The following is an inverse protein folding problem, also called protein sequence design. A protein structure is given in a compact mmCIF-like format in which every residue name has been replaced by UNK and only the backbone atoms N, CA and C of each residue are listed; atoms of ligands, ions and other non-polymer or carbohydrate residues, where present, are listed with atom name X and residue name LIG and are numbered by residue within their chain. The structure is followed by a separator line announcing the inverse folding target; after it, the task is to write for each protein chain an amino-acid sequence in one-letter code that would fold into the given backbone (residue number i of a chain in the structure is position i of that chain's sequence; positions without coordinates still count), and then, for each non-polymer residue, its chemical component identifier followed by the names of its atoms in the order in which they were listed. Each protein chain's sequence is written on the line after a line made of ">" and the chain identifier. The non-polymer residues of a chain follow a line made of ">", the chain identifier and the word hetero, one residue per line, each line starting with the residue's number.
data_IF_749889527263
#
_entry.id   IF_749889527263
#
_cell.length_a   1.000
_cell.length_b   1.000
_cell.length_c   1.000
_cell.angle_alpha   90.00
_cell.angle_beta   90.00
_cell.angle_gamma   90.00
#
_symmetry.space_group_name_H-M   'P 1'
#
loop_
_entity.id
_entity.type
_entity.pdbx_description
1 polymer ?
#
# COMPACT_ATOMS: atom_id res chain seq x y z
N UNK A 1 -9.77 -5.65 -3.68
CA UNK A 1 -10.67 -5.32 -2.39
C UNK A 1 -10.47 -6.15 -1.26
N UNK A 2 -10.13 -5.69 -0.38
CA UNK A 2 -10.08 -6.05 0.90
C UNK A 2 -12.25 -5.97 1.63
N UNK A 3 -12.85 -6.34 1.77
CA UNK A 3 -13.83 -6.47 1.95
C UNK A 3 -14.07 -5.38 3.30
N UNK A 4 -14.49 -4.25 3.35
CA UNK A 4 -14.63 -3.52 4.52
C UNK A 4 -15.45 -4.29 5.50
N UNK A 5 -15.53 -3.93 6.75
CA UNK A 5 -15.64 -4.88 8.08
C UNK A 5 -17.67 -4.52 8.20
N UNK A 6 -18.32 -3.19 7.25
CA UNK A 6 -19.46 -3.50 7.17
C UNK A 6 -20.16 -4.40 5.90
N UNK A 7 -19.10 -4.62 4.84
CA UNK A 7 -19.42 -5.59 4.17
C UNK A 7 -19.46 -7.21 4.93
N UNK A 8 -18.50 -6.96 5.41
CA UNK A 8 -18.38 -8.72 6.13
C UNK A 8 -19.77 -9.04 7.11
N UNK A 9 -20.12 -7.86 8.10
CA UNK A 9 -21.63 -7.54 8.71
C UNK A 9 -22.55 -8.12 7.79
N UNK A 10 -23.05 -7.08 6.82
CA UNK A 10 -23.98 -7.16 5.65
C UNK A 10 -24.22 -8.48 5.34
N UNK A 11 -23.11 -9.30 4.92
CA UNK A 11 -23.10 -10.90 4.40
C UNK A 11 -23.38 -11.25 5.56
N UNK A 12 -23.41 -11.37 6.99
CA UNK A 12 -23.79 -11.97 8.12
C UNK A 12 -22.48 -12.72 8.80
N UNK A 13 -21.34 -12.79 8.24
CA UNK A 13 -20.36 -13.30 8.83
C UNK A 13 -19.90 -13.25 9.85
N UNK A 14 -20.19 -11.84 10.42
CA UNK A 14 -19.92 -11.61 12.28
C UNK A 14 -21.17 -10.78 12.50
N UNK A 15 -20.95 -10.55 13.64
CA UNK A 15 -22.13 -9.55 14.57
C UNK A 15 -21.21 -8.58 15.59
N UNK A 16 -22.04 -7.41 15.34
CA UNK A 16 -20.91 -6.21 16.25
C UNK A 16 -21.55 -6.83 17.82
N UNK A 17 -20.31 -6.63 18.43
CA UNK A 17 -20.61 -6.76 20.27
C UNK A 17 -20.99 -5.55 20.45
N UNK A 18 -22.33 -6.32 21.53
CA UNK A 18 -23.64 -5.25 22.00
C UNK A 18 -22.15 -4.41 22.81
N UNK A 19 -22.22 -3.14 22.47
CA UNK A 19 -21.55 -2.04 23.41
C UNK A 19 -22.57 -1.16 24.24
N UNK A 20 -22.72 -1.48 24.83
CA UNK A 20 -23.59 -0.38 26.09
C UNK A 20 -22.73 -0.21 26.75
N UNK A 21 -21.88 1.65 26.32
CA UNK A 21 -21.54 2.37 27.63
C UNK A 21 -19.72 1.97 28.10
N UNK A 22 -19.09 1.35 26.73
CA UNK A 22 -17.67 1.07 26.91
C UNK A 22 -16.88 1.70 25.93
N UNK A 23 -15.66 2.24 25.39
CA UNK A 23 -15.06 2.67 24.49
C UNK A 23 -14.94 1.76 23.34
N UNK A 24 -15.32 2.25 22.61
CA UNK A 24 -15.53 1.45 20.80
C UNK A 24 -14.24 0.67 20.54
N UNK A 25 -14.14 -0.81 20.90
CA UNK A 25 -12.97 -1.46 20.71
C UNK A 25 -13.22 -1.75 19.41
N UNK A 26 -12.68 -1.41 18.05
CA UNK A 26 -13.14 -1.40 17.10
C UNK A 26 -12.30 -3.05 16.64
N UNK A 27 -11.77 -3.45 17.21
CA UNK A 27 -10.50 -4.69 17.36
C UNK A 27 -11.50 -6.12 17.23
N UNK A 28 -12.64 -6.25 18.20
CA UNK A 28 -13.07 -7.70 18.34
C UNK A 28 -14.70 -7.79 17.47
N UNK A 29 -14.70 -8.82 17.05
CA UNK A 29 -15.86 -9.23 16.32
C UNK A 29 -16.05 -10.25 16.56
N UNK A 30 -17.01 -11.08 17.15
CA UNK A 30 -17.86 -12.50 17.52
C UNK A 30 -18.38 -12.77 16.11
N UNK A 31 -17.69 -14.15 15.73
CA UNK A 31 -18.39 -15.19 14.60
C UNK A 31 -19.46 -15.46 15.47
N UNK A 32 -20.42 -16.23 14.22
CA UNK A 32 -22.00 -16.36 14.83
C UNK A 32 -21.96 -17.77 15.74
N UNK A 33 -20.53 -18.38 15.50
CA UNK A 33 -20.70 -19.58 16.47
C UNK A 33 -19.74 -19.30 17.98
N UNK A 34 -19.89 -18.03 18.18
CA UNK A 34 -19.21 -17.44 19.70
C UNK A 34 -17.60 -17.61 19.43
N UNK A 35 -17.08 -17.91 18.23
CA UNK A 35 -15.65 -17.60 18.39
C UNK A 35 -15.19 -16.24 17.95
N UNK A 36 -14.34 -15.49 18.92
CA UNK A 36 -14.00 -14.09 19.00
C UNK A 36 -12.68 -14.27 17.63
N UNK A 37 -13.25 -13.48 16.74
CA UNK A 37 -12.40 -12.99 15.60
C UNK A 37 -11.58 -12.02 15.51
N UNK A 38 -10.50 -11.44 15.21
CA UNK A 38 -9.49 -10.26 15.80
C UNK A 38 -9.04 -10.20 14.64
N UNK A 39 -9.59 -9.79 13.17
CA UNK A 39 -8.78 -9.50 12.20
C UNK A 39 -7.88 -7.87 12.48
N UNK A 40 -6.35 -8.47 12.32
CA UNK A 40 -5.57 -7.40 12.59
C UNK A 40 -5.31 -6.45 10.73
N UNK A 41 -6.02 -5.59 10.84
CA UNK A 41 -5.41 -4.51 9.58
C UNK A 41 -3.86 -4.19 10.22
N UNK A 42 -3.02 -4.01 9.27
CA UNK A 42 -1.72 -3.37 9.21
C UNK A 42 -1.42 -2.91 7.76
N UNK A 43 -0.21 -2.20 8.62
CA UNK A 43 0.59 -1.70 6.84
C UNK A 43 0.62 -2.88 6.09
N UNK A 44 1.01 -2.98 5.33
CA UNK A 44 2.49 -3.77 4.14
C UNK A 44 3.67 -3.33 4.52
N UNK A 45 4.37 -4.67 4.61
CA UNK A 45 5.87 -5.05 4.68
C UNK A 45 6.25 -4.47 3.25
N UNK A 46 7.27 -4.06 2.85
CA UNK A 46 7.95 -3.31 1.44
C UNK A 46 8.24 -4.79 0.72
N UNK A 47 8.39 -5.73 0.92
CA UNK A 47 8.27 -6.53 0.34
C UNK A 47 7.07 -7.32 0.25
N UNK A 48 5.78 -7.44 1.18
CA UNK A 48 4.34 -7.43 0.52
C UNK A 48 4.21 -6.92 -0.03
N UNK A 49 4.27 -4.86 -0.42
CA UNK A 49 3.37 -4.13 -1.02
C UNK A 49 4.43 -4.32 -2.48
N UNK A 50 5.90 -4.87 -2.68
CA UNK A 50 6.31 -4.77 -4.16
C UNK A 50 5.08 -6.02 -4.79
N UNK A 51 5.55 -7.24 -4.13
CA UNK A 51 5.16 -8.27 -4.98
C UNK A 51 3.38 -8.30 -4.73
N UNK A 52 2.75 -7.46 -4.37
CA UNK A 52 1.60 -7.20 -5.01
C UNK A 52 1.48 -6.29 -6.16
N UNK A 53 2.07 -5.37 -6.34
CA UNK A 53 2.02 -4.26 -6.97
C UNK A 53 3.02 -5.03 -8.43
N UNK A 54 3.89 -6.11 -8.45
CA UNK A 54 3.90 -6.43 -9.50
C UNK A 54 3.08 -7.65 -9.94
N UNK A 55 2.02 -8.26 -9.42
CA UNK A 55 1.01 -8.63 -10.14
C UNK A 55 1.09 -10.01 -10.25
N UNK A 56 2.17 -10.83 -9.95
CA UNK A 56 2.56 -12.15 -10.58
C UNK A 56 3.83 -12.49 -11.85
N UNK A 57 3.68 -10.49 -12.26
CA UNK A 57 5.03 -10.46 -13.27
C UNK A 57 6.56 -10.44 -12.66
N UNK A 58 7.40 -11.17 -13.15
CA UNK A 58 8.74 -11.14 -12.69
C UNK A 58 9.14 -10.23 -13.23
N UNK A 59 10.53 -9.18 -12.20
CA UNK A 59 11.06 -7.99 -12.41
C UNK A 59 10.57 -7.19 -13.30
N UNK A 60 9.29 -6.85 -13.24
CA UNK A 60 8.17 -6.07 -14.45
C UNK A 60 8.67 -4.47 -13.63
N UNK A 61 9.17 -3.35 -14.35
CA UNK A 61 9.46 -2.39 -13.73
C UNK A 61 8.10 -1.15 -13.31
N UNK A 62 6.46 -1.59 -13.87
CA UNK A 62 5.47 -1.58 -13.40
C UNK A 62 4.66 -1.99 -13.34
N UNK A 63 3.29 -1.83 -12.77
CA UNK A 63 2.18 -3.28 -12.51
C UNK A 63 1.50 -3.69 -13.88
N UNK A 64 1.91 -2.85 -14.93
CA UNK A 64 1.10 -3.25 -16.53
C UNK A 64 2.73 -3.97 -17.17
N UNK A 65 3.93 -4.26 -16.56
CA UNK A 65 4.49 -5.12 -17.21
C UNK A 65 5.46 -5.00 -18.61
N UNK A 66 5.12 -3.29 -18.93
CA UNK A 66 6.39 -3.09 -19.91
C UNK A 66 7.51 -2.21 -18.86
N UNK A 67 7.94 -1.56 -19.58
CA UNK A 67 9.25 -0.56 -19.59
C UNK A 67 8.98 0.86 -19.29
N UNK A 68 7.83 1.10 -20.16
CA UNK A 68 7.38 2.46 -20.16
C UNK A 68 6.40 3.14 -19.43
N UNK A 69 6.23 4.36 -19.09
CA UNK A 69 4.81 4.82 -18.12
C UNK A 69 3.76 5.12 -19.25
N UNK A 70 3.91 5.26 -20.45
CA UNK A 70 2.92 5.23 -22.03
C UNK A 70 2.74 3.94 -22.52
N UNK A 71 1.49 3.90 -23.39
CA UNK A 71 0.98 3.09 -23.83
C UNK A 71 1.66 3.09 -25.24
N UNK A 72 1.30 2.20 -26.39
CA UNK A 72 1.69 2.80 -27.98
C UNK A 72 1.16 3.19 -28.33
N UNK A 73 -0.03 3.78 -27.64
CA UNK A 73 -0.75 5.38 -28.49
C UNK A 73 -0.22 6.73 -27.75
N UNK A 74 0.81 6.72 -26.54
CA UNK A 74 1.56 7.53 -26.20
C UNK A 74 0.66 8.27 -24.78
N UNK A 75 -0.77 7.16 -24.47
CA UNK A 75 -1.31 7.74 -23.28
C UNK A 75 -0.36 7.22 -21.97
N UNK A 76 -0.56 8.26 -20.80
CA UNK A 76 -0.11 8.00 -19.75
C UNK A 76 -0.58 6.89 -18.94
N UNK A 77 -0.12 6.16 -18.11
CA UNK A 77 -0.75 4.32 -17.66
C UNK A 77 -1.14 4.64 -16.01
N UNK A 78 -0.29 5.56 -15.28
CA UNK A 78 -0.62 6.07 -14.10
C UNK A 78 -0.79 7.96 -13.97
N UNK A 79 -1.26 8.34 -12.60
CA UNK A 79 -0.87 9.76 -12.58
C UNK A 79 0.56 9.79 -11.80
N UNK A 80 1.17 10.81 -12.81
CA UNK A 80 2.64 11.00 -11.69
C UNK A 80 2.82 12.23 -12.46
N UNK A 81 4.23 12.98 -12.57
CA UNK A 81 4.34 14.34 -13.03
C UNK A 81 5.39 14.00 -14.45
N UNK A 82 4.74 14.15 -15.44
CA UNK A 82 5.93 14.05 -16.34
C UNK A 82 6.86 15.31 -16.44
N UNK A 83 7.83 14.15 -17.36
CA UNK A 83 9.06 15.53 -16.95
C UNK A 83 9.49 16.58 -17.66
N UNK A 84 8.59 16.13 -19.41
CA UNK A 84 8.40 16.87 -20.38
C UNK A 84 6.64 17.03 -20.50
N UNK A 85 5.86 17.82 -20.92
CA UNK A 85 4.63 18.11 -21.44
C UNK A 85 3.77 18.23 -20.92
N UNK A 86 2.57 18.07 -20.64
CA UNK A 86 1.27 18.82 -20.02
C UNK A 86 1.28 18.17 -18.87
N UNK A 87 1.12 18.75 -17.95
CA UNK A 87 1.45 17.82 -16.70
C UNK A 87 -0.39 17.59 -15.72
N UNK A 88 -1.33 18.45 -16.88
CA UNK A 88 -2.86 17.72 -16.54
C UNK A 88 -3.20 16.51 -17.26
N UNK A 89 -2.70 15.51 -18.37
CA UNK A 89 -2.64 14.93 -19.88
C UNK A 89 -3.52 13.86 -18.67
N UNK A 90 -3.52 13.35 -18.09
CA UNK A 90 -4.28 12.50 -17.17
C UNK A 90 -5.69 13.32 -16.68
N UNK A 91 -5.84 14.33 -17.23
CA UNK A 91 -6.69 15.16 -16.53
C UNK A 91 -7.05 15.65 -14.89
N UNK A 92 -6.15 15.06 -14.23
CA UNK A 92 -5.78 15.33 -12.94
C UNK A 92 -4.51 16.00 -12.33
N UNK A 93 -4.59 17.03 -11.54
CA UNK A 93 -3.54 18.02 -11.56
C UNK A 93 -2.70 17.54 -10.17
N UNK A 94 -3.19 16.74 -9.25
CA UNK A 94 -3.21 16.02 -7.95
C UNK A 94 -3.38 14.89 -8.26
N UNK A 95 -4.17 14.52 -6.76
CA UNK A 95 -5.00 13.27 -6.81
C UNK A 95 -6.02 12.98 -7.55
N UNK A 96 -6.47 11.56 -8.68
CA UNK A 96 -6.91 10.97 -9.07
C UNK A 96 -8.08 10.13 -8.41
N UNK A 97 -9.21 9.59 -8.81
CA UNK A 97 -10.50 8.98 -8.80
C UNK A 97 -9.68 7.60 -8.61
N UNK A 98 -9.46 6.87 -7.89
CA UNK A 98 -8.97 5.50 -7.69
C UNK A 98 -8.91 4.35 -8.62
N UNK A 99 -10.11 4.72 -9.38
CA UNK A 99 -10.36 3.77 -10.99
C UNK A 99 -10.06 4.69 -12.03
N UNK A 100 -9.33 5.48 -12.24
CA UNK A 100 -9.16 6.22 -13.30
C UNK A 100 -7.89 5.22 -14.22
N UNK A 101 -7.20 4.86 -13.70
CA UNK A 101 -6.05 4.22 -14.39
C UNK A 101 -6.38 2.57 -14.53
N UNK A 102 -6.36 1.46 -14.98
CA UNK A 102 -5.67 -0.06 -15.34
C UNK A 102 -5.75 -0.81 -13.85
N UNK A 103 -6.32 -1.19 -13.45
CA UNK A 103 -5.89 -2.24 -12.70
C UNK A 103 -4.55 -2.94 -12.74
N UNK A 104 -3.46 -3.92 -12.29
CA UNK A 104 -2.51 -5.13 -12.31
C UNK A 104 -3.33 -5.96 -12.14
N UNK A 105 -2.63 -7.21 -12.59
CA UNK A 105 -3.12 -8.40 -12.78
C UNK A 105 -3.57 -9.05 -11.51
N UNK A 106 -3.32 -9.14 -10.68
CA UNK A 106 -4.13 -9.03 -8.88
C UNK A 106 -5.73 -8.27 -8.61
N UNK A 107 -5.80 -7.01 -9.85
CA UNK A 107 -7.23 -5.94 -9.66
C UNK A 107 -6.66 -5.36 -8.36
N UNK A 108 -5.33 -4.84 -8.52
CA UNK A 108 -5.17 -3.53 -7.55
C UNK A 108 -4.94 -2.45 -8.25
N UNK A 109 -5.55 -1.03 -7.87
CA UNK A 109 -5.66 -0.23 -8.29
C UNK A 109 -4.24 0.56 -7.88
N UNK A 110 -3.64 1.95 -8.94
CA UNK A 110 -2.61 2.85 -8.29
C UNK A 110 -1.83 2.33 -7.78
N UNK A 111 -0.99 1.04 -8.47
CA UNK A 111 0.13 0.61 -7.35
C UNK A 111 1.26 1.38 -7.90
N UNK A 112 0.97 2.44 -8.93
CA UNK A 112 2.20 3.48 -9.61
C UNK A 112 1.28 4.48 -9.60
N UNK A 113 2.26 5.27 -8.89
CA UNK A 113 1.65 6.78 -9.32
C UNK A 113 0.08 7.42 -7.97
N UNK A 114 -0.09 8.51 -8.48
CA UNK A 114 -1.25 8.81 -7.53
C UNK A 114 -1.10 9.22 -5.78
N UNK A 115 -0.60 8.37 -5.23
CA UNK A 115 -0.29 8.46 -3.77
C UNK A 115 0.78 7.31 -3.49
N UNK A 116 1.69 8.01 -2.82
CA UNK A 116 2.92 7.37 -2.55
C UNK A 116 2.69 6.60 -1.65
N UNK A 117 2.70 5.56 -1.13
CA UNK A 117 2.21 4.42 0.20
C UNK A 117 3.12 4.05 1.31
N UNK A 118 2.64 4.32 2.47
CA UNK A 118 3.62 4.09 3.72
C UNK A 118 3.05 2.79 3.60
N UNK A 119 4.69 1.71 3.94
CA UNK A 119 4.88 0.47 4.25
C UNK A 119 5.27 0.48 6.23
N UNK A 120 5.14 -1.02 6.20
CA UNK A 120 5.58 -1.10 7.69
C UNK A 120 6.55 -0.91 8.08
N UNK A 121 7.63 -1.69 6.87
CA UNK A 121 9.23 -1.48 7.40
C UNK A 121 9.74 -0.24 7.14
N UNK A 122 10.55 -0.43 7.95
CA UNK A 122 11.79 1.31 8.72
C UNK A 122 12.74 1.22 7.45
N UNK A 123 13.23 2.12 7.10
CA UNK A 123 14.22 2.90 6.24
C UNK A 123 15.79 2.83 6.62
N UNK A 124 16.34 2.20 5.96
CA UNK A 124 18.00 1.83 6.45
C UNK A 124 18.72 2.11 4.72
N UNK A 125 19.52 2.74 4.28
CA UNK A 125 20.44 2.27 3.62
C UNK A 125 20.94 1.11 2.99
N UNK A 126 21.65 0.88 4.26
CA UNK A 126 22.12 -0.89 4.50
C UNK A 126 21.63 -1.99 4.33
N UNK A 127 20.30 -2.13 5.07
CA UNK A 127 19.41 -3.17 5.32
C UNK A 127 19.80 -4.35 4.24
N UNK A 128 19.53 -4.16 2.92
CA UNK A 128 20.10 -4.99 1.48
C UNK A 128 20.99 -5.46 1.97
N UNK A 129 22.26 -4.68 2.17
CA UNK A 129 23.85 -5.01 2.47
C UNK A 129 23.56 -6.44 3.64
N UNK A 130 22.76 -6.81 3.91
CA UNK A 130 22.83 -7.33 5.51
C UNK A 130 22.34 -8.60 5.20
N UNK A 131 20.65 -8.33 4.25
CA UNK A 131 19.33 -8.98 4.55
C UNK A 131 18.84 -9.65 3.55
N UNK A 132 19.52 -9.37 2.34
CA UNK A 132 19.53 -9.78 0.87
C UNK A 132 18.36 -11.66 0.98
N UNK A 133 19.77 -11.95 1.80
CA UNK A 133 19.68 -13.55 1.78
C UNK A 133 17.80 -13.68 2.88
N UNK A 134 17.82 -13.20 3.57
CA UNK A 134 16.71 -13.47 4.59
C UNK A 134 15.48 -12.72 4.66
N UNK A 135 15.09 -11.45 3.38
CA UNK A 135 14.32 -10.86 2.79
C UNK A 135 13.58 -10.51 4.78
N UNK A 136 14.08 -9.83 5.55
CA UNK A 136 14.34 -9.27 6.74
C UNK A 136 13.13 -8.10 6.78
N UNK A 137 12.06 -8.49 7.05
CA UNK A 137 10.46 -7.07 7.39
C UNK A 137 11.56 -6.21 8.66
N UNK A 138 12.61 -5.05 8.24
CA UNK A 138 12.83 -4.13 9.05
C UNK A 138 11.97 -3.62 9.77
N UNK A 139 11.55 -3.77 10.68
CA UNK A 139 10.57 -2.90 11.37
C UNK A 139 10.71 -2.29 13.17
N UNK A 140 11.05 -0.86 12.78
CA UNK A 140 11.49 -0.25 14.14
C UNK A 140 10.13 0.59 14.06
N UNK A 141 9.98 0.76 15.42
CA UNK A 141 8.76 2.08 15.67
C UNK A 141 9.60 2.97 16.57
N UNK A 142 9.84 4.11 15.75
CA UNK A 142 10.49 5.30 16.40
C UNK A 142 9.54 6.13 17.58
N UNK A 143 10.26 6.44 18.23
CA UNK A 143 9.77 7.26 19.81
C UNK A 143 10.46 8.78 19.28
N UNK A 144 9.24 9.27 19.84
CA UNK A 144 9.02 11.07 20.04
C UNK A 144 10.97 11.16 19.83
N UNK A 145 11.92 11.05 20.80
CA UNK A 145 12.58 11.71 21.09
C UNK A 145 14.24 10.85 20.02
N UNK A 146 13.91 9.63 19.62
CA UNK A 146 14.52 9.38 18.63
C UNK A 146 15.15 10.20 17.83
N UNK A 147 16.57 9.87 17.25
CA UNK A 147 17.16 10.80 15.77
C UNK A 147 16.26 10.75 14.58
N UNK A 148 16.06 11.68 14.17
CA UNK A 148 15.39 11.77 12.59
C UNK A 148 15.68 10.33 11.59
N UNK A 149 16.99 9.88 11.83
CA UNK A 149 17.25 8.41 10.67
C UNK A 149 16.26 7.63 11.19
N UNK A 150 16.23 7.17 12.40
CA UNK A 150 15.19 6.17 12.97
C UNK A 150 13.55 6.46 12.67
N UNK A 151 13.54 7.46 12.24
CA UNK A 151 11.99 7.41 12.10
C UNK A 151 11.60 7.48 10.50
N UNK A 152 12.79 7.24 9.84
CA UNK A 152 12.44 6.75 7.84
C UNK A 152 12.11 5.69 7.93
N UNK A 153 10.92 6.06 7.21
CA UNK A 153 9.79 4.48 6.87
C UNK A 153 9.44 4.52 5.51
N UNK A 154 9.60 3.11 5.03
CA UNK A 154 9.81 3.29 3.31
C UNK A 154 8.50 3.81 2.50
N UNK A 155 8.37 4.35 1.94
CA UNK A 155 7.27 4.57 1.34
C UNK A 155 7.22 3.96 -0.30
N UNK A 156 6.54 3.84 -1.06
CA UNK A 156 6.42 3.31 -2.51
C UNK A 156 5.56 3.36 -3.45
N UNK A 157 5.28 3.48 -4.79
CA UNK A 157 4.72 3.25 -5.94
C UNK A 157 4.88 4.80 -6.60
N UNK A 158 5.46 5.53 -5.95
CA UNK A 158 6.07 7.16 -5.98
C UNK A 158 3.95 7.80 -6.24
N UNK A 159 4.30 9.04 -6.48
CA UNK A 159 2.73 9.94 -6.60
C UNK A 159 2.68 11.25 -7.41
N UNK A 160 1.64 11.67 -7.89
CA UNK A 160 1.47 12.41 -8.71
C UNK A 160 2.05 13.74 -9.03
N UNK A 161 3.28 13.99 -7.93
CA UNK A 161 3.97 14.52 -7.96
C UNK A 161 5.49 14.64 -8.02
N UNK A 162 5.74 13.28 -8.34
CA UNK A 162 6.64 12.34 -8.39
C UNK A 162 6.94 12.10 -10.06
N UNK A 163 8.44 12.08 -10.66
CA UNK A 163 8.80 11.50 -11.95
C UNK A 163 8.40 9.87 -11.90
N UNK A 164 8.14 9.54 -13.05
CA UNK A 164 8.11 7.73 -13.26
C UNK A 164 8.92 7.29 -13.26
N UNK A 165 10.32 7.61 -12.75
CA UNK A 165 11.15 6.82 -12.11
C UNK A 165 11.11 6.19 -10.94
N UNK A 166 10.37 6.91 -10.45
CA UNK A 166 9.54 7.26 -8.48
C UNK A 166 8.10 6.25 -8.45
N UNK A 167 7.84 5.66 -9.39
CA UNK A 167 6.57 5.36 -9.65
C UNK A 167 6.79 3.51 -10.17
N UNK A 168 8.31 3.12 -10.65
CA UNK A 168 8.97 1.81 -10.72
C UNK A 168 8.34 1.32 -9.56
N UNK A 169 7.84 -0.16 -9.38
CA UNK A 169 7.20 -1.10 -8.67
C UNK A 169 8.46 -1.63 -7.49
N UNK A 170 10.09 -1.98 -7.91
CA UNK A 170 11.33 -1.65 -7.31
C UNK A 170 12.04 -0.66 -6.63
N UNK A 171 11.07 0.38 -7.12
CA UNK A 171 12.04 2.17 -6.56
C UNK A 171 11.60 2.02 -5.24
N UNK A 172 13.10 2.45 -3.95
CA UNK A 172 12.67 2.80 -3.01
C UNK A 172 12.52 3.72 -2.53
N UNK A 173 11.62 4.68 -1.72
CA UNK A 173 11.71 5.73 -1.03
C UNK A 173 11.66 5.98 -0.02
N UNK A 174 11.89 7.11 1.16
CA UNK A 174 11.25 7.20 2.31
C UNK A 174 10.55 8.70 2.57
N UNK A 175 9.85 8.49 4.04
CA UNK A 175 9.42 9.97 4.38
C UNK A 175 9.43 9.68 6.31
N UNK A 176 9.93 10.44 6.81
CA UNK A 176 9.43 10.61 8.11
C UNK A 176 8.14 10.49 9.06
N UNK A 177 8.14 9.47 9.91
CA UNK A 177 7.04 8.59 10.16
C UNK A 177 6.15 10.14 11.08
N UNK A 178 6.49 10.83 11.17
CA UNK A 178 6.30 12.25 12.61
C UNK A 178 5.31 13.44 10.81
N UNK A 179 5.49 12.91 9.89
CA UNK A 179 4.90 13.82 9.12
C UNK A 179 3.95 13.77 8.05
N UNK A 180 3.40 14.46 7.66
CA UNK A 180 1.97 14.34 7.27
C UNK A 180 2.43 14.93 5.79
N UNK A 181 1.86 14.15 4.49
CA UNK A 181 2.10 14.93 3.11
C UNK A 181 0.91 14.53 2.51
N UNK A 182 0.52 15.45 1.82
CA UNK A 182 -0.72 15.16 0.87
C UNK A 182 -0.37 14.74 -0.46
N UNK A 183 0.68 13.76 -0.52
CA UNK A 183 1.23 12.86 -1.48
C UNK A 183 1.68 11.76 -1.38
N UNK A 184 1.32 11.32 0.11
CA UNK A 184 1.45 10.11 0.84
C UNK A 184 0.01 9.62 1.16
N UNK A 185 -0.53 8.48 1.02
CA UNK A 185 -1.57 7.60 1.31
C UNK A 185 -0.77 6.21 2.16
N UNK A 186 -1.78 5.68 2.32
CA UNK A 186 -1.24 4.05 2.71
C UNK A 186 -2.53 3.01 2.11
N UNK A 187 -1.84 1.27 2.45
CA UNK A 187 -3.55 0.33 1.99
C UNK A 187 -3.02 -0.31 3.02
N UNK A 188 -3.89 -0.81 3.18
CA UNK A 188 -4.47 -1.88 4.26
C UNK A 188 -4.24 -3.47 4.08
N UNK A 189 -3.51 -4.24 4.74
CA UNK A 189 -3.52 -5.61 4.58
C UNK A 189 -3.64 -6.44 5.74
N UNK A 190 -4.14 -7.65 5.61
CA UNK A 190 -4.33 -8.45 6.63
C UNK A 190 -4.34 -10.01 6.27
N UNK A 191 -3.83 -10.64 7.49
CA UNK A 191 -3.62 -11.24 7.35
C UNK A 191 -4.58 -12.77 6.49
N UNK A 192 -4.13 -13.55 5.65
CA UNK A 192 -5.11 -14.68 5.54
C UNK A 192 -5.09 -15.41 6.25
N UNK A 193 -6.10 -15.96 7.11
CA UNK A 193 -6.31 -17.27 8.11
C UNK A 193 -6.86 -18.50 7.61
N UNK A 194 -6.69 -18.41 6.04
CA UNK A 194 -6.99 -19.89 5.24
C UNK A 194 -8.46 -20.27 5.38
N UNK A 195 -8.99 -21.31 4.16
CA UNK A 195 -9.87 -21.97 4.51
C UNK A 195 -9.61 -23.06 5.16
N UNK A 196 -10.64 -23.40 6.18
CA UNK A 196 -10.15 -24.14 7.24
C UNK A 196 -10.86 -25.82 6.24
N UNK A 197 -10.25 -26.74 6.22
CA UNK A 197 -10.32 -27.54 5.12
C UNK A 197 -11.63 -28.28 6.52
N UNK A 198 -12.96 -27.71 5.49
CA UNK A 198 -14.25 -28.61 6.05
C UNK A 198 -14.07 -30.18 5.63
#
# INVERSE_FOLDING_TARGET
>A
YAPTISTIQKRGYVEKPDNEGRERNYDQWKMKNGETFVQKFRLPSEAEWEFAARGGRDLAPYPWGGPYARNEQGCVLANFKPMRGDYVEDATAYTAPVESHSPNDYGLYNMSGNVAEWTNTAYDETVYDFSWDLAPDYVYHAKVDDPPALKRKVIRGGSWKDIGYYCQTGTRTFEYSDTAKAYIGFRSVMSYLGRGKS
#
